data_IF_763120519465
#
_entry.id   IF_763120519465
#
_cell.length_a   1.000
_cell.length_b   1.000
_cell.length_c   1.000
_cell.angle_alpha   90.00
_cell.angle_beta   90.00
_cell.angle_gamma   90.00
#
_symmetry.space_group_name_H-M   'P 1'
#
loop_
_entity.id
_entity.type
_entity.pdbx_description
1 polymer ?
#
# COMPACT_ATOMS: atom_id res chain seq x y z
N UNK A 1 0.40 11.13 7.03
CA UNK A 1 0.95 11.81 5.90
C UNK A 1 0.75 11.39 4.62
N UNK A 2 1.59 10.32 4.79
CA UNK A 2 1.33 9.83 3.17
C UNK A 2 0.04 8.98 2.97
N UNK A 3 -0.97 9.07 3.58
CA UNK A 3 -2.08 8.18 3.13
C UNK A 3 -2.81 9.68 2.59
N UNK A 4 -3.01 10.91 3.67
CA UNK A 4 -4.00 11.87 2.81
C UNK A 4 -3.33 12.63 1.82
N UNK A 5 -2.22 12.58 1.28
CA UNK A 5 -1.42 13.07 -0.22
C UNK A 5 -1.87 12.54 -1.11
N UNK A 6 -1.73 10.76 -0.77
CA UNK A 6 -2.67 10.23 -1.54
C UNK A 6 -3.93 10.00 -2.23
N UNK A 7 -4.70 10.56 -1.27
CA UNK A 7 -6.26 10.62 -1.46
C UNK A 7 -6.19 12.16 -2.10
N UNK A 8 -5.44 13.11 -1.42
CA UNK A 8 -5.44 14.23 -2.07
C UNK A 8 -5.29 14.04 -3.43
N UNK A 9 -4.39 13.22 -4.16
CA UNK A 9 -3.18 13.41 -5.09
C UNK A 9 -3.25 11.94 -6.21
N UNK A 10 -4.39 11.43 -5.84
CA UNK A 10 -4.33 10.22 -6.11
C UNK A 10 -4.31 9.98 -7.71
N UNK A 11 -3.50 9.17 -8.07
CA UNK A 11 -3.06 8.88 -9.39
C UNK A 11 -2.07 10.36 -10.31
N UNK A 12 -2.03 11.31 -9.45
CA UNK A 12 -0.94 12.39 -10.19
C UNK A 12 0.90 11.83 -9.81
N UNK A 13 1.28 12.12 -11.06
CA UNK A 13 2.51 11.31 -11.41
C UNK A 13 3.73 12.39 -10.71
N UNK A 14 3.24 13.59 -10.15
CA UNK A 14 4.16 14.26 -9.63
C UNK A 14 4.00 14.73 -8.23
N UNK A 15 3.19 14.25 -7.62
CA UNK A 15 2.43 14.78 -6.21
C UNK A 15 1.80 13.25 -5.82
N UNK A 16 1.70 12.15 -6.25
CA UNK A 16 1.29 10.83 -5.81
C UNK A 16 2.14 9.89 -4.88
N UNK A 17 2.57 9.96 -3.89
CA UNK A 17 3.00 9.22 -2.85
C UNK A 17 3.49 7.86 -3.00
N UNK A 18 2.70 7.26 -3.79
CA UNK A 18 2.31 5.43 -4.41
C UNK A 18 3.04 6.16 -5.67
N UNK A 19 3.09 6.99 -6.80
CA UNK A 19 3.73 7.04 -7.88
C UNK A 19 4.93 7.49 -7.83
N UNK A 20 5.32 8.59 -6.93
CA UNK A 20 6.68 9.07 -7.40
C UNK A 20 7.53 8.04 -5.99
N UNK A 21 7.46 7.37 -5.32
CA UNK A 21 7.66 6.10 -5.04
C UNK A 21 8.18 4.59 -5.23
N UNK A 22 7.57 4.67 -7.10
CA UNK A 22 7.07 3.81 -7.44
C UNK A 22 7.97 3.65 -8.58
N UNK A 23 8.47 2.12 -8.84
CA UNK A 23 8.85 2.00 -10.06
C UNK A 23 8.52 1.22 -10.80
N UNK A 24 8.09 1.24 -12.29
CA UNK A 24 7.77 -0.33 -13.00
C UNK A 24 8.48 -1.01 -13.36
N UNK A 25 8.49 -2.34 -12.93
CA UNK A 25 9.53 -3.48 -12.74
C UNK A 25 10.24 -3.49 -14.33
N UNK A 26 11.28 -3.69 -14.49
CA UNK A 26 12.30 -3.56 -15.60
C UNK A 26 12.04 -4.85 -16.14
N UNK A 27 11.42 -6.37 -15.54
CA UNK A 27 11.43 -6.83 -16.24
C UNK A 27 10.36 -8.37 -15.70
N UNK A 28 10.05 -9.65 -16.13
CA UNK A 28 9.37 -10.64 -15.35
C UNK A 28 9.15 -10.90 -14.16
N UNK A 29 11.10 -11.41 -13.88
CA UNK A 29 11.40 -11.57 -12.64
C UNK A 29 11.26 -10.56 -11.56
N UNK A 30 11.48 -9.47 -11.69
CA UNK A 30 11.33 -8.14 -10.95
C UNK A 30 10.23 -8.04 -10.96
N UNK A 31 9.25 -8.12 -11.44
CA UNK A 31 7.44 -7.90 -11.57
C UNK A 31 6.89 -9.20 -10.63
N UNK A 32 7.16 -10.13 -10.70
CA UNK A 32 7.23 -11.44 -9.73
C UNK A 32 7.57 -11.14 -8.56
N UNK A 33 8.66 -10.38 -7.87
CA UNK A 33 9.50 -10.12 -7.20
C UNK A 33 8.88 -9.04 -6.60
N UNK A 34 8.29 -8.03 -7.20
CA UNK A 34 7.22 -6.51 -6.44
C UNK A 34 6.46 -6.97 -6.85
N UNK A 35 5.06 -8.13 -6.93
CA UNK A 35 4.18 -8.66 -6.14
C UNK A 35 4.40 -9.60 -4.75
N UNK A 36 5.89 -9.73 -4.57
CA UNK A 36 5.70 -10.85 -2.80
C UNK A 36 6.05 -9.69 -1.80
N UNK A 37 5.82 -8.29 -2.52
CA UNK A 37 6.07 -7.14 -1.43
C UNK A 37 7.37 -6.84 -0.47
N UNK A 38 8.21 -8.40 -1.04
CA UNK A 38 9.41 -7.81 -0.29
C UNK A 38 10.12 -6.84 -0.10
N UNK A 39 10.43 -6.43 -1.47
CA UNK A 39 10.95 -5.34 -1.95
C UNK A 39 10.60 -4.10 -1.08
N UNK A 40 9.24 -3.51 -0.88
CA UNK A 40 8.58 -2.56 -0.15
C UNK A 40 9.17 -3.05 1.39
N UNK A 41 8.58 -4.27 1.75
CA UNK A 41 9.13 -4.47 3.54
C UNK A 41 10.64 -4.12 3.49
N UNK A 42 11.28 -4.74 2.40
CA UNK A 42 12.59 -4.57 2.64
C UNK A 42 12.93 -2.56 2.91
N UNK A 43 12.25 -1.98 2.02
CA UNK A 43 12.65 -0.61 1.63
C UNK A 43 12.09 0.45 3.05
N UNK A 44 10.83 -0.19 3.38
CA UNK A 44 9.87 0.26 5.08
C UNK A 44 11.10 -0.44 5.90
N UNK A 45 11.81 -0.72 6.25
CA UNK A 45 12.39 -1.54 7.46
C UNK A 45 14.04 -0.58 7.07
N UNK A 46 14.42 -0.14 5.67
CA UNK A 46 15.57 0.63 5.65
C UNK A 46 15.19 1.79 5.89
N UNK A 47 13.97 2.05 5.67
CA UNK A 47 13.39 3.61 5.65
C UNK A 47 13.38 4.16 7.43
N UNK A 48 12.84 3.17 7.75
CA UNK A 48 12.50 3.47 9.55
C UNK A 48 14.11 3.32 10.11
N UNK A 49 15.16 2.33 9.87
CA UNK A 49 16.01 2.68 10.62
C UNK A 49 17.28 3.83 10.21
N UNK A 50 16.69 4.07 8.63
CA UNK A 50 17.61 5.23 8.15
C UNK A 50 17.46 6.34 8.80
N UNK A 51 15.75 6.56 8.98
CA UNK A 51 15.54 7.91 9.73
C UNK A 51 15.92 8.17 11.02
N UNK A 52 15.92 6.89 12.03
CA UNK A 52 16.09 7.21 13.22
C UNK A 52 17.82 7.04 13.34
N UNK A 53 18.32 6.75 12.50
CA UNK A 53 19.61 7.11 12.92
C UNK A 53 20.27 8.47 12.60
N UNK A 54 19.78 8.95 11.08
CA UNK A 54 20.30 9.84 10.48
C UNK A 54 20.24 11.01 11.37
N UNK A 55 18.81 10.93 11.73
CA UNK A 55 17.54 12.18 12.12
C UNK A 55 16.77 12.73 11.14
N UNK A 56 16.76 12.00 9.57
CA UNK A 56 16.38 13.13 8.83
C UNK A 56 15.38 12.09 8.04
N UNK A 57 13.83 13.03 8.07
CA UNK A 57 12.37 12.63 7.46
C UNK A 57 12.04 13.52 6.44
N UNK A 58 13.10 13.99 5.61
CA UNK A 58 12.92 15.00 4.31
C UNK A 58 11.73 13.76 3.33
N UNK A 59 10.70 14.33 3.01
CA UNK A 59 9.92 13.28 2.00
C UNK A 59 8.96 14.75 1.21
N UNK A 60 8.28 14.68 0.03
CA UNK A 60 7.55 15.54 -0.20
C UNK A 60 6.10 15.62 0.28
N UNK A 61 5.81 14.66 1.30
CA UNK A 61 4.80 14.72 2.09
C UNK A 61 4.81 14.75 3.40
N UNK A 62 6.13 15.03 4.01
CA UNK A 62 6.33 15.48 5.31
C UNK A 62 6.68 16.83 5.93
N UNK A 63 5.83 17.97 5.86
CA UNK A 63 6.03 18.95 6.75
C UNK A 63 7.43 18.93 7.35
N UNK A 64 8.04 20.27 7.11
CA UNK A 64 9.19 20.47 7.94
C UNK A 64 9.16 20.54 9.44
N UNK A 65 7.67 20.68 9.94
CA UNK A 65 7.33 21.11 11.32
C UNK A 65 7.36 19.72 12.12
N UNK A 66 7.19 18.94 10.97
CA UNK A 66 6.90 17.25 11.51
C UNK A 66 8.01 16.33 11.48
N UNK A 67 8.80 16.61 10.60
CA UNK A 67 9.87 15.71 10.73
C UNK A 67 10.81 15.27 11.92
N UNK A 68 10.80 16.02 13.16
CA UNK A 68 11.04 15.79 14.46
C UNK A 68 10.32 14.89 14.88
N UNK A 69 8.90 14.88 14.84
CA UNK A 69 7.97 13.95 15.30
C UNK A 69 7.88 12.54 14.33
N UNK A 70 8.37 12.39 13.08
CA UNK A 70 8.31 11.24 12.21
C UNK A 70 9.87 10.59 12.90
N UNK A 71 11.01 11.43 13.00
CA UNK A 71 12.33 10.62 13.83
C UNK A 71 12.07 9.81 14.87
N UNK A 72 11.26 10.81 15.78
CA UNK A 72 10.89 10.89 17.29
C UNK A 72 10.03 9.01 17.23
N UNK A 73 9.36 8.50 16.17
CA UNK A 73 8.61 7.99 16.27
C UNK A 73 9.16 6.39 15.30
N UNK A 74 10.48 7.11 14.66
CA UNK A 74 11.37 6.01 13.86
C UNK A 74 12.26 5.55 15.10
N UNK A 75 12.89 5.98 15.95
CA UNK A 75 13.31 6.20 17.18
C UNK A 75 12.81 5.29 18.01
N UNK A 76 11.58 5.70 18.46
CA UNK A 76 11.10 4.57 19.13
C UNK A 76 10.52 3.02 18.78
N UNK A 77 9.94 2.94 17.49
CA UNK A 77 10.12 1.51 16.87
C UNK A 77 10.83 1.14 16.50
N UNK A 78 12.38 1.45 16.38
CA UNK A 78 13.41 0.88 15.74
C UNK A 78 13.67 0.49 17.46
N UNK A 79 14.06 1.25 18.18
CA UNK A 79 13.87 0.72 19.95
C UNK A 79 13.65 -0.51 20.31
N UNK A 80 12.59 -0.68 19.69
CA UNK A 80 11.39 -1.71 20.40
C UNK A 80 11.46 -3.00 19.31
N UNK A 81 11.89 -2.85 18.61
CA UNK A 81 12.18 -4.54 17.36
C UNK A 81 14.39 -4.17 18.13
N UNK A 82 14.65 -3.63 17.90
CA UNK A 82 16.24 -4.07 18.84
C UNK A 82 15.93 -4.62 20.33
N UNK A 83 15.12 -4.33 21.26
CA UNK A 83 14.55 -5.00 22.38
C UNK A 83 14.16 -6.52 22.49
N UNK A 84 13.33 -6.39 21.66
CA UNK A 84 12.29 -7.45 21.14
C UNK A 84 12.94 -8.93 20.58
N UNK A 85 13.95 -7.97 19.43
CA UNK A 85 15.38 -9.19 19.15
C UNK A 85 16.17 -9.45 20.45
N UNK A 86 16.43 -8.61 21.38
CA UNK A 86 17.66 -8.90 22.00
C UNK A 86 17.04 -9.88 23.38
N UNK A 87 15.61 -9.78 23.72
CA UNK A 87 14.76 -10.33 24.06
C UNK A 87 14.64 -11.81 23.83
N UNK A 88 14.27 -11.87 22.91
CA UNK A 88 14.46 -13.30 22.14
C UNK A 88 15.90 -13.86 22.13
N UNK A 89 16.43 -13.11 22.02
CA UNK A 89 18.17 -14.16 22.33
C UNK A 89 18.25 -14.51 23.69
N UNK A 90 18.12 -13.54 24.31
CA UNK A 90 18.36 -13.80 26.13
C UNK A 90 17.13 -14.65 26.48
N UNK A 91 16.22 -15.04 25.89
CA UNK A 91 15.26 -15.56 26.41
C UNK A 91 15.19 -17.09 25.47
N UNK A 92 15.79 -16.86 24.55
CA UNK A 92 16.39 -18.37 23.68
C UNK A 92 14.93 -18.50 22.82
N UNK A 93 13.62 -17.92 22.98
CA UNK A 93 12.88 -18.21 22.00
C UNK A 93 12.48 -17.34 20.83
N UNK A 94 11.72 -18.36 20.14
CA UNK A 94 11.45 -18.40 18.53
C UNK A 94 10.06 -17.59 18.27
N UNK A 95 9.86 -17.26 19.50
CA UNK A 95 7.99 -16.57 19.38
C UNK A 95 8.02 -15.24 18.98
N UNK A 96 8.91 -14.43 18.41
CA UNK A 96 8.95 -13.18 17.79
C UNK A 96 9.16 -13.96 16.22
N UNK A 97 9.95 -14.65 16.06
CA UNK A 97 9.87 -15.14 14.46
C UNK A 97 8.55 -15.92 14.30
N UNK A 98 8.19 -16.44 14.94
CA UNK A 98 6.77 -17.33 14.78
C UNK A 98 4.88 -16.25 14.49
N UNK A 99 5.27 -15.44 15.83
CA UNK A 99 4.20 -15.14 15.89
C UNK A 99 4.07 -13.43 15.14
N UNK A 100 5.28 -12.78 15.10
CA UNK A 100 5.55 -11.35 13.88
C UNK A 100 6.50 -11.57 12.85
N UNK A 101 7.48 -12.03 12.55
CA UNK A 101 7.83 -11.73 11.33
C UNK A 101 7.56 -12.92 10.33
N UNK A 102 7.81 -13.60 10.30
CA UNK A 102 6.98 -14.66 9.73
C UNK A 102 5.58 -14.65 9.31
N UNK A 103 4.47 -14.21 9.82
CA UNK A 103 2.98 -13.77 9.17
C UNK A 103 3.28 -12.06 8.78
N UNK A 104 4.35 -11.32 9.26
CA UNK A 104 4.66 -10.60 8.70
C UNK A 104 4.68 -10.20 7.01
N UNK A 105 5.85 -11.21 6.59
CA UNK A 105 6.54 -11.58 5.01
C UNK A 105 5.38 -11.88 4.87
N UNK A 106 4.89 -13.15 5.30
CA UNK A 106 3.55 -13.75 4.56
C UNK A 106 2.51 -13.24 4.18
N UNK A 107 1.96 -11.91 5.10
CA UNK A 107 0.81 -10.77 5.08
C UNK A 107 1.25 -9.82 3.86
N UNK A 108 2.68 -9.66 3.59
CA UNK A 108 3.52 -8.63 2.39
C UNK A 108 2.93 -9.31 1.09
N UNK A 109 2.71 -11.23 0.75
CA UNK A 109 2.66 -11.63 -0.36
C UNK A 109 1.27 -11.55 -0.48
N UNK A 110 0.42 -11.07 0.37
CA UNK A 110 -0.98 -10.69 -0.42
C UNK A 110 -1.56 -9.22 -0.42
N UNK A 111 -0.69 -8.53 0.47
CA UNK A 111 -1.08 -7.21 0.55
C UNK A 111 -0.59 -6.67 -0.74
N UNK A 112 0.21 -7.84 -1.32
CA UNK A 112 0.65 -6.61 -2.63
C UNK A 112 -0.17 -6.70 -3.91
N UNK A 113 -0.53 -7.86 -3.80
CA UNK A 113 -1.53 -7.46 -5.54
C UNK A 113 -2.73 -7.09 -5.22
N UNK A 114 -3.03 -7.20 -3.56
CA UNK A 114 -4.50 -6.36 -3.19
C UNK A 114 -4.26 -4.90 -3.06
N UNK A 115 -2.54 -4.09 -3.13
CA UNK A 115 -2.80 -2.83 -2.89
C UNK A 115 -2.79 -2.57 -4.65
N UNK A 116 -2.21 -3.06 -5.56
CA UNK A 116 -1.78 -2.84 -6.66
C UNK A 116 -3.37 -2.81 -7.51
N UNK A 117 -4.36 -3.61 -7.28
CA UNK A 117 -5.59 -3.64 -7.62
C UNK A 117 -6.27 -2.61 -7.46
N UNK A 118 -6.23 -1.18 -6.75
CA UNK A 118 -6.57 -0.27 -6.17
C UNK A 118 -6.47 0.82 -7.17
N UNK A 119 -5.40 0.62 -7.70
CA UNK A 119 -5.09 2.02 -8.54
C UNK A 119 -4.39 1.51 -10.07
N UNK A 120 -3.48 0.12 -10.38
CA UNK A 120 -2.67 0.25 -11.27
C UNK A 120 -3.86 0.10 -12.43
N UNK A 121 -3.41 0.67 -13.52
CA UNK A 121 -4.26 0.60 -15.14
C UNK A 121 -5.67 1.40 -14.82
N UNK A 122 -5.88 2.35 -13.54
CA UNK A 122 -6.59 3.28 -13.75
C UNK A 122 -6.08 5.00 -14.17
N UNK A 123 -7.28 5.23 -15.10
CA UNK A 123 -6.45 6.61 -15.01
C UNK A 123 -5.96 8.26 -14.57
N UNK A 124 -5.32 8.65 -14.94
CA UNK A 124 -4.20 10.03 -14.38
C UNK A 124 -5.30 11.09 -14.47
N UNK A 125 -6.59 11.23 -13.79
CA UNK A 125 -7.77 12.34 -13.33
C UNK A 125 -7.83 12.38 -12.39
N UNK A 126 -8.13 13.31 -11.49
CA UNK A 126 -8.60 13.54 -10.62
C UNK A 126 -9.69 13.05 -9.85
N UNK A 127 -10.57 12.57 -10.54
CA UNK A 127 -11.90 12.04 -10.10
C UNK A 127 -11.58 10.38 -9.43
N UNK A 128 -11.70 10.26 -8.06
CA UNK A 128 -11.77 8.87 -7.65
C UNK A 128 -12.66 8.03 -8.65
N UNK A 129 -13.44 8.40 -8.82
CA UNK A 129 -14.53 7.25 -9.89
C UNK A 129 -13.63 6.66 -11.09
N UNK A 130 -12.72 7.78 -11.33
CA UNK A 130 -11.58 7.28 -12.72
C UNK A 130 -10.45 6.72 -12.58
N UNK A 131 -10.01 7.61 -11.17
CA UNK A 131 -8.16 7.12 -10.85
C UNK A 131 -8.24 5.86 -10.41
N UNK A 132 -9.49 4.96 -9.39
CA UNK A 132 -9.62 4.19 -8.39
C UNK A 132 -10.22 3.13 -8.48
N UNK A 133 -10.09 2.08 -8.60
CA UNK A 133 -10.90 0.69 -8.97
C UNK A 133 -11.33 -0.05 -7.75
N UNK A 134 -12.65 -0.20 -7.93
CA UNK A 134 -13.49 -0.81 -6.14
C UNK A 134 -13.48 -2.74 -7.51
N UNK A 135 -13.11 -3.36 -6.07
CA UNK A 135 -12.98 -4.41 -6.43
C UNK A 135 -13.62 -5.48 -5.88
N UNK A 136 -14.79 -6.01 -6.25
CA UNK A 136 -15.83 -6.82 -5.64
C UNK A 136 -15.57 -8.20 -5.93
N UNK A 137 -15.50 -8.57 -4.53
CA UNK A 137 -14.97 -10.20 -3.95
C UNK A 137 -15.90 -10.44 -2.50
N UNK A 138 -15.85 -11.61 -2.66
CA UNK A 138 -16.60 -12.36 -1.52
C UNK A 138 -16.61 -12.10 0.01
N UNK A 139 -17.01 -12.28 0.74
CA UNK A 139 -17.43 -12.04 2.04
C UNK A 139 -16.00 -12.07 2.95
N UNK A 140 -15.44 -12.87 2.57
CA UNK A 140 -14.28 -13.35 3.75
C UNK A 140 -13.29 -12.25 3.19
N UNK A 141 -12.78 -11.82 1.78
CA UNK A 141 -11.92 -10.76 1.98
C UNK A 141 -12.41 -9.37 2.52
N UNK A 142 -14.16 -8.99 2.56
CA UNK A 142 -14.52 -7.76 2.72
C UNK A 142 -14.18 -7.84 4.41
N UNK A 143 -14.46 -8.69 5.26
CA UNK A 143 -14.48 -9.09 6.14
C UNK A 143 -13.11 -8.64 7.07
N UNK A 144 -12.15 -9.48 6.46
CA UNK A 144 -10.59 -9.30 6.37
C UNK A 144 -10.12 -7.69 6.48
N UNK A 145 -10.42 -7.60 5.24
CA UNK A 145 -10.01 -6.04 4.72
C UNK A 145 -10.85 -4.92 5.58
N UNK A 146 -11.73 -5.12 5.90
CA UNK A 146 -13.31 -4.07 6.80
C UNK A 146 -13.61 -3.50 5.28
N UNK A 147 -14.10 -4.12 4.83
CA UNK A 147 -14.90 -3.79 3.38
C UNK A 147 -14.07 -2.20 2.16
N UNK A 148 -12.65 -2.77 2.41
CA UNK A 148 -11.70 -1.85 1.94
C UNK A 148 -11.75 -2.14 0.45
N UNK A 149 -12.39 -3.42 -0.07
CA UNK A 149 -12.28 -3.11 -1.87
C UNK A 149 -13.26 -2.63 -2.24
N UNK A 150 -14.19 -1.59 -1.64
CA UNK A 150 -14.98 -0.67 -1.75
C UNK A 150 -14.25 0.38 -2.01
N UNK A 151 -12.97 0.60 -2.99
CA UNK A 151 -12.00 1.59 -2.66
C UNK A 151 -12.38 2.86 -3.16
N UNK A 152 -12.87 2.93 -4.59
CA UNK A 152 -13.68 3.74 -4.82
C UNK A 152 -14.22 4.80 -3.88
N UNK A 153 -14.97 4.22 -3.53
CA UNK A 153 -15.77 4.64 -2.72
C UNK A 153 -15.06 5.30 -0.96
N UNK A 154 -14.38 4.61 -0.84
CA UNK A 154 -13.14 5.26 0.16
C UNK A 154 -12.20 6.28 -0.63
N UNK A 155 -11.91 6.60 -1.85
CA UNK A 155 -11.43 7.82 -1.94
C UNK A 155 -12.15 8.57 -2.51
N UNK A 156 -13.73 8.54 -2.87
CA UNK A 156 -14.29 9.81 -3.28
C UNK A 156 -15.16 10.08 -1.71
N UNK A 157 -15.15 9.48 -0.53
CA UNK A 157 -15.77 9.84 0.58
C UNK A 157 -14.86 9.71 1.45
N UNK A 158 -13.53 9.46 1.67
CA UNK A 158 -13.26 9.17 2.89
C UNK A 158 -13.49 9.17 4.25
N UNK A 159 -14.43 10.26 4.83
CA UNK A 159 -14.68 10.19 5.73
C UNK A 159 -16.24 9.69 6.17
N UNK A 160 -16.92 8.26 5.01
CA UNK A 160 -17.49 7.46 5.17
C UNK A 160 -16.67 6.44 6.26
N UNK A 161 -17.15 6.17 7.09
CA UNK A 161 -16.70 4.68 7.68
C UNK A 161 -16.54 3.02 7.01
N UNK A 162 -16.02 2.73 6.93
CA UNK A 162 -15.79 1.22 6.36
C UNK A 162 -16.97 0.29 6.57
N UNK A 163 -17.74 0.31 7.34
CA UNK A 163 -18.52 -0.62 7.45
C UNK A 163 -20.02 -0.01 6.73
N UNK A 164 -19.82 1.14 6.10
CA UNK A 164 -20.80 1.85 5.49
C UNK A 164 -20.66 2.10 4.05
N UNK A 165 -19.35 1.89 3.48
CA UNK A 165 -19.12 1.90 2.34
C UNK A 165 -19.74 1.03 0.71
N UNK A 166 -20.41 -0.61 1.76
CA UNK A 166 -21.26 -1.33 0.62
C UNK A 166 -22.69 -0.39 0.56
N UNK A 167 -23.17 0.46 1.50
CA UNK A 167 -24.26 1.30 1.22
C UNK A 167 -23.98 2.24 0.03
N UNK A 168 -22.66 2.98 0.44
CA UNK A 168 -22.17 4.21 -0.49
C UNK A 168 -21.90 3.76 -1.79
N UNK A 169 -22.15 2.25 -1.94
CA UNK A 169 -20.92 1.35 -3.26
C UNK A 169 -22.36 1.54 -4.01
N UNK A 170 -24.06 0.86 -3.29
CA UNK A 170 -24.84 1.18 -4.27
C UNK A 170 -25.70 2.40 -4.44
N UNK A 171 -25.12 3.78 -3.87
CA UNK A 171 -25.37 5.06 -4.41
C UNK A 171 -24.82 5.50 -5.42
N UNK A 172 -23.60 5.07 -5.50
CA UNK A 172 -22.68 5.65 -6.71
C UNK A 172 -21.88 4.67 -7.53
N UNK A 173 -22.12 3.25 -7.61
CA UNK A 173 -21.82 1.62 -8.38
C UNK A 173 -21.89 2.06 -10.00
N UNK A 174 -23.01 3.33 -10.37
CA UNK A 174 -23.01 3.17 -11.91
C UNK A 174 -22.09 4.44 -12.44
N UNK A 175 -21.35 4.99 -11.29
CA UNK A 175 -20.44 6.13 -11.47
C UNK A 175 -18.49 5.51 -11.86
N UNK A 176 -18.94 4.25 -11.08
CA UNK A 176 -17.65 4.04 -10.73
C UNK A 176 -17.08 3.36 -12.47
N UNK A 177 -15.78 3.75 -12.89
CA UNK A 177 -14.75 3.04 -14.30
C UNK A 177 -14.47 1.77 -14.23
N UNK A 178 -13.38 1.71 -13.02
CA UNK A 178 -13.21 0.61 -12.84
C UNK A 178 -14.02 0.00 -12.14
N UNK A 179 -14.84 -1.20 -12.70
CA UNK A 179 -15.32 -1.83 -11.62
C UNK A 179 -14.06 -3.41 -11.93
N UNK A 180 -13.53 -4.13 -10.75
CA UNK A 180 -12.49 -5.01 -10.54
C UNK A 180 -13.82 -6.53 -10.05
N UNK A 181 -13.28 -7.55 -10.91
CA UNK A 181 -14.21 -8.85 -10.67
C UNK A 181 -13.28 -9.73 -9.57
N UNK A 182 -13.09 -9.59 -8.93
CA UNK A 182 -12.24 -10.39 -7.61
C UNK A 182 -10.95 -10.55 -7.99
N UNK A 183 -9.69 -10.31 -6.84
CA UNK A 183 -8.49 -10.00 -6.76
C UNK A 183 -7.79 -11.15 -7.73
N UNK A 184 -8.14 -12.31 -8.37
CA UNK A 184 -7.45 -13.38 -9.07
C UNK A 184 -7.33 -12.38 -10.57
N UNK A 185 -8.63 -12.12 -11.18
CA UNK A 185 -8.96 -11.33 -11.83
C UNK A 185 -8.09 -10.04 -12.68
N UNK A 186 -8.22 -9.05 -11.21
CA UNK A 186 -7.52 -8.04 -11.67
C UNK A 186 -5.95 -7.79 -11.30
N UNK A 187 -5.72 -8.72 -10.31
CA UNK A 187 -4.18 -9.07 -9.99
C UNK A 187 -3.51 -9.92 -11.98
N UNK A 188 -4.44 -10.38 -12.43
CA UNK A 188 -3.73 -10.63 -13.84
C UNK A 188 -3.60 -9.56 -15.03
N UNK A 189 -5.06 -8.47 -14.85
CA UNK A 189 -5.44 -7.41 -15.73
C UNK A 189 -4.17 -6.38 -15.05
N UNK A 190 -3.69 -6.15 -14.09
CA UNK A 190 -2.41 -5.36 -13.79
C UNK A 190 -0.93 -5.85 -13.91
N UNK A 191 -1.05 -7.28 -13.73
CA UNK A 191 0.03 -7.88 -14.22
C UNK A 191 0.28 -7.71 -15.93
N UNK A 192 -0.78 -7.79 -16.95
CA UNK A 192 -0.77 -7.54 -18.11
C UNK A 192 -0.54 -5.85 -18.22
N UNK A 193 -0.82 -5.23 -17.26
CA UNK A 193 -0.66 -3.79 -17.65
C UNK A 193 0.85 -3.31 -17.44
N UNK A 194 1.66 -3.92 -16.30
CA UNK A 194 2.73 -3.63 -16.14
C UNK A 194 3.66 -4.32 -17.06
N UNK A 195 2.96 -5.74 -18.07
CA UNK A 195 3.45 -5.60 -18.84
C UNK A 195 3.83 -5.10 -20.07
N UNK A 196 2.68 -4.36 -20.52
CA UNK A 196 2.71 -3.29 -21.43
C UNK A 196 3.52 -1.86 -20.96
N UNK A 197 3.28 -1.73 -19.96
CA UNK A 197 3.38 -0.82 -19.75
C UNK A 197 5.04 -0.19 -19.76
N UNK A 198 6.52 -1.42 -19.67
CA UNK A 198 7.36 -1.57 -19.93
C UNK A 198 7.77 -1.48 -20.97
N UNK A 199 6.84 -1.46 -22.13
CA UNK A 199 7.27 -1.41 -23.88
C UNK A 199 7.22 0.19 -24.32
N UNK A 200 6.52 0.89 -23.61
CA UNK A 200 6.48 2.22 -23.47
C UNK A 200 7.35 3.52 -22.46
N UNK A 201 7.91 2.94 -22.36
CA UNK A 201 9.30 3.57 -21.24
C UNK A 201 10.83 3.15 -21.57
N UNK A 202 10.77 2.55 -22.73
CA UNK A 202 11.68 2.38 -23.88
C UNK A 202 12.50 2.96 -24.80
#
# INVERSE_FOLDING_TARGET
>A
LFHWDHHRFTQDPARDPELVTASIPSSDTKLAIAYTGIVQLINRIRLLFRRALTGRAVAPWIPEAKQSLVVGEARIYALIYVLLLAGSIALQTTVLFWCWLLPLVVGQLFLRPYLYAEHTGCEHTRSAFENTRTTYTGALMKWFSWNMPFHVEHHAYPSVPFHALPKLNAIVDERIVHRGRGYRRVTRETLAWFRSARGIGG
#
